data_IF_372758467739
#
_entry.id   IF_372758467739
#
_cell.length_a   1.000
_cell.length_b   1.000
_cell.length_c   1.000
_cell.angle_alpha   90.00
_cell.angle_beta   90.00
_cell.angle_gamma   90.00
#
_symmetry.space_group_name_H-M   'P 1'
#
loop_
_entity.id
_entity.type
_entity.pdbx_description
1 polymer ?
#
# COMPACT_ATOMS: atom_id res chain seq x y z
N UNK A 1 8.90 7.99 27.57
CA UNK A 1 8.50 7.86 27.14
C UNK A 1 8.32 8.35 26.36
N UNK A 2 7.76 8.13 26.10
CA UNK A 2 7.44 8.53 25.19
C UNK A 2 7.17 8.51 24.71
N UNK A 3 6.43 8.01 25.05
CA UNK A 3 6.37 7.56 24.62
C UNK A 3 5.31 8.34 23.44
N UNK A 4 6.02 9.27 23.38
CA UNK A 4 5.60 9.75 22.54
C UNK A 4 4.60 9.43 21.04
N UNK A 5 3.78 9.89 21.42
CA UNK A 5 2.66 8.89 20.25
C UNK A 5 3.60 9.85 18.56
N UNK A 6 4.15 8.69 18.14
CA UNK A 6 4.43 8.78 16.47
C UNK A 6 3.27 8.44 15.78
N UNK A 7 3.02 9.19 14.37
CA UNK A 7 2.22 8.11 13.48
C UNK A 7 2.98 7.25 12.83
N UNK A 8 2.73 5.82 13.09
CA UNK A 8 3.49 4.85 12.25
C UNK A 8 3.86 5.28 10.94
N UNK A 9 4.82 5.01 10.27
CA UNK A 9 5.25 5.70 9.13
C UNK A 9 4.73 4.38 8.73
N UNK A 10 3.86 4.17 7.58
CA UNK A 10 3.34 3.18 6.60
C UNK A 10 4.06 2.83 5.82
N UNK A 11 4.99 2.20 5.40
CA UNK A 11 5.55 1.47 4.09
C UNK A 11 4.66 0.73 2.83
N UNK A 12 5.04 1.13 1.82
CA UNK A 12 4.89 0.54 0.49
C UNK A 12 4.98 -1.13 0.70
N UNK A 13 3.64 -2.01 0.42
CA UNK A 13 4.53 -3.49 0.73
C UNK A 13 5.21 -4.07 -0.12
N UNK A 14 5.78 -3.44 -1.07
CA UNK A 14 7.22 -3.70 -2.05
C UNK A 14 8.18 -3.45 -1.44
N UNK A 15 8.05 -2.78 -0.35
CA UNK A 15 9.38 -2.70 0.40
C UNK A 15 9.34 -4.21 1.62
N UNK A 16 8.25 -5.05 1.86
CA UNK A 16 8.07 -6.40 2.46
C UNK A 16 8.25 -6.92 1.38
N UNK A 17 8.31 -7.38 0.31
CA UNK A 17 8.40 -8.51 -0.73
C UNK A 17 10.12 -8.07 -0.49
N UNK A 18 10.30 -7.21 -1.33
CA UNK A 18 11.97 -7.08 -1.28
C UNK A 18 12.42 -7.76 -0.34
N UNK A 19 12.23 -7.02 0.66
CA UNK A 19 13.22 -8.12 2.17
C UNK A 19 13.13 -9.32 1.92
N UNK A 20 11.65 -10.02 1.84
CA UNK A 20 11.57 -11.58 2.03
C UNK A 20 12.29 -12.17 0.54
N UNK A 21 12.52 -11.59 -0.59
CA UNK A 21 13.22 -12.03 -1.61
C UNK A 21 14.78 -12.20 -1.26
N UNK A 22 15.42 -10.88 -0.72
CA UNK A 22 16.76 -11.48 0.06
C UNK A 22 16.87 -12.58 1.11
N UNK A 23 15.94 -12.62 1.70
CA UNK A 23 15.95 -13.34 3.29
C UNK A 23 15.51 -14.86 2.29
N UNK A 24 14.76 -15.40 1.18
CA UNK A 24 14.91 -15.97 0.43
C UNK A 24 16.04 -16.40 -0.75
N UNK A 25 17.00 -15.66 -0.73
CA UNK A 25 17.88 -15.51 -1.65
C UNK A 25 17.20 -16.00 -3.29
N UNK A 26 16.70 -14.74 -3.63
CA UNK A 26 15.62 -14.97 -4.25
C UNK A 26 15.67 -14.05 -5.83
N UNK A 27 16.00 -14.18 -6.67
CA UNK A 27 15.89 -12.95 -7.54
C UNK A 27 14.98 -12.66 -8.03
N UNK A 28 14.37 -11.57 -8.31
CA UNK A 28 12.86 -10.77 -9.01
C UNK A 28 12.60 -11.72 -10.10
N UNK A 29 12.97 -12.25 -11.41
CA UNK A 29 13.01 -12.82 -12.21
C UNK A 29 12.69 -14.14 -11.65
N UNK A 30 13.60 -15.04 -10.50
CA UNK A 30 13.22 -16.88 -10.31
C UNK A 30 11.73 -15.93 -8.91
N UNK A 31 11.19 -15.22 -8.45
CA UNK A 31 10.11 -15.06 -8.30
C UNK A 31 9.04 -14.95 -9.31
N UNK A 32 9.20 -14.13 -10.08
CA UNK A 32 8.36 -14.12 -10.99
C UNK A 32 7.63 -15.07 -11.86
N UNK A 33 8.56 -16.18 -12.00
CA UNK A 33 8.15 -17.26 -12.59
C UNK A 33 7.56 -18.11 -11.49
N UNK A 34 8.40 -18.40 -10.39
CA UNK A 34 7.66 -18.95 -9.45
C UNK A 34 6.02 -18.03 -9.32
N UNK A 35 5.73 -16.87 -9.30
CA UNK A 35 4.75 -16.35 -9.13
C UNK A 35 3.64 -16.52 -10.11
N UNK A 36 4.05 -16.60 -11.75
CA UNK A 36 3.32 -16.63 -12.34
C UNK A 36 3.16 -15.00 -13.09
N UNK A 37 3.88 -14.57 -12.56
CA UNK A 37 3.82 -12.66 -12.88
C UNK A 37 4.81 -12.46 -13.78
N UNK A 38 5.05 -11.47 -14.47
CA UNK A 38 6.09 -10.77 -15.48
C UNK A 38 7.02 -9.95 -14.21
N UNK A 39 8.25 -10.36 -14.83
CA UNK A 39 9.32 -9.53 -14.00
C UNK A 39 8.83 -8.17 -13.72
N UNK A 40 8.74 -7.44 -14.92
CA UNK A 40 8.18 -5.90 -14.41
C UNK A 40 6.94 -5.90 -13.87
N UNK A 41 6.05 -6.42 -13.77
CA UNK A 41 5.09 -6.34 -12.33
C UNK A 41 5.66 -6.33 -11.16
N UNK A 42 6.60 -7.34 -11.21
CA UNK A 42 7.10 -7.68 -9.48
C UNK A 42 8.22 -6.23 -9.45
N UNK A 43 8.89 -5.94 -10.09
CA UNK A 43 9.99 -4.62 -10.01
C UNK A 43 8.81 -3.47 -9.76
N UNK A 44 7.31 -3.25 -10.85
CA UNK A 44 7.37 -1.62 -10.53
C UNK A 44 6.53 -1.75 -9.10
N UNK A 45 5.93 -3.34 -8.39
CA UNK A 45 5.48 -3.35 -7.18
C UNK A 45 6.55 -2.82 -5.87
N UNK A 46 7.75 -3.65 -6.28
CA UNK A 46 9.17 -3.52 -5.43
C UNK A 46 9.19 -1.78 -5.60
N UNK A 47 9.52 -1.32 -6.48
CA UNK A 47 9.50 0.30 -6.43
C UNK A 47 8.26 1.37 -5.64
N UNK A 48 7.57 0.44 -5.46
CA UNK A 48 6.54 1.15 -4.78
C UNK A 48 5.53 1.86 -5.68
N UNK A 49 5.54 1.84 -7.38
CA UNK A 49 4.73 2.37 -8.62
C UNK A 49 3.74 1.28 -8.84
N UNK A 50 3.12 0.70 -8.02
CA UNK A 50 1.70 -0.46 -8.21
C UNK A 50 1.57 -1.06 -7.20
N UNK A 51 0.04 -0.70 -6.96
CA UNK A 51 -0.69 -1.51 -5.97
C UNK A 51 -0.75 -2.74 -6.06
N UNK A 52 -0.47 -3.61 -5.02
CA UNK A 52 -1.14 -5.25 -5.03
C UNK A 52 -2.44 -5.21 -5.11
N UNK A 53 -2.94 -6.04 -6.16
CA UNK A 53 -4.17 -6.69 -6.29
C UNK A 53 -4.41 -8.03 -6.16
N UNK A 54 -5.62 -7.98 -6.13
CA UNK A 54 -5.86 -9.47 -5.23
C UNK A 54 -5.03 -11.22 -5.96
N UNK A 55 -4.89 -11.01 -6.94
CA UNK A 55 -4.34 -11.59 -8.08
C UNK A 55 -2.78 -11.78 -7.23
N UNK A 56 -2.38 -10.61 -7.52
CA UNK A 56 -0.80 -10.45 -7.09
C UNK A 56 -0.57 -10.96 -5.63
N UNK A 57 -1.60 -10.52 -4.71
CA UNK A 57 -1.67 -11.28 -3.43
C UNK A 57 -1.83 -12.80 -3.37
N UNK A 58 -2.57 -13.27 -3.85
CA UNK A 58 -2.34 -14.84 -3.79
C UNK A 58 -1.69 -15.65 -4.60
N UNK A 59 -1.06 -14.97 -5.68
CA UNK A 59 0.51 -15.29 -6.25
C UNK A 59 2.02 -15.34 -5.50
N UNK A 60 1.92 -14.27 -4.62
CA UNK A 60 2.90 -13.66 -3.65
C UNK A 60 2.90 -14.74 -2.37
N UNK A 61 1.31 -15.02 -2.18
CA UNK A 61 1.30 -15.72 -1.02
C UNK A 61 1.72 -17.20 -1.11
N UNK A 62 1.56 -17.84 -2.37
CA UNK A 62 2.32 -18.98 -2.76
C UNK A 62 3.88 -19.07 -3.16
N UNK A 63 4.63 -18.48 -2.79
CA UNK A 63 6.10 -18.30 -2.99
C UNK A 63 6.12 -17.79 -1.42
N UNK A 64 5.91 -16.80 -1.00
CA UNK A 64 6.45 -16.21 0.22
C UNK A 64 5.57 -16.97 1.08
N UNK A 65 4.84 -17.61 1.43
CA UNK A 65 4.04 -17.83 2.58
C UNK A 65 2.87 -17.27 2.83
N UNK A 66 3.41 -15.83 3.08
CA UNK A 66 3.13 -14.73 3.47
C UNK A 66 1.59 -14.71 3.40
N UNK A 67 0.31 -14.62 4.01
CA UNK A 67 -1.05 -14.40 3.63
C UNK A 67 -1.40 -13.66 2.61
N UNK A 68 -2.49 -13.59 1.96
CA UNK A 68 -2.71 -12.92 0.56
C UNK A 68 -3.82 -11.51 1.37
N UNK A 69 -4.37 -11.93 2.67
CA UNK A 69 -4.78 -10.35 3.39
C UNK A 69 -3.79 -9.81 4.01
N UNK A 70 -2.32 -10.32 4.36
CA UNK A 70 -1.57 -9.55 4.95
C UNK A 70 -0.96 -8.30 3.42
N UNK A 71 -0.59 -8.61 2.69
CA UNK A 71 -0.14 -8.23 1.53
C UNK A 71 -1.90 -6.67 1.11
N UNK A 72 -3.17 -7.66 1.03
CA UNK A 72 -4.38 -6.77 0.95
C UNK A 72 -3.93 -5.45 2.15
N UNK A 73 -4.14 -5.76 3.25
CA UNK A 73 -4.13 -4.74 4.47
C UNK A 73 -3.30 -4.20 4.27
N UNK A 74 -2.11 -4.34 3.96
CA UNK A 74 -0.45 -3.81 4.45
C UNK A 74 -0.67 -2.28 3.02
N UNK A 75 -1.38 -2.88 1.86
CA UNK A 75 -1.72 -1.75 1.00
C UNK A 75 -2.58 -0.90 0.85
N UNK A 76 -4.20 -1.15 1.95
CA UNK A 76 -4.76 -0.21 2.02
C UNK A 76 -4.35 0.73 3.09
N UNK A 77 -3.65 -0.28 4.56
CA UNK A 77 -2.93 0.87 5.20
C UNK A 77 -2.16 2.30 4.84
N UNK A 78 -1.11 1.72 3.88
CA UNK A 78 -0.43 2.78 3.07
C UNK A 78 -1.05 3.51 2.21
N UNK A 79 -2.00 3.17 1.50
CA UNK A 79 -3.14 4.07 0.59
C UNK A 79 -3.77 5.34 1.71
N UNK A 80 -4.34 4.49 3.22
CA UNK A 80 -4.28 5.52 3.87
C UNK A 80 -3.43 6.31 4.17
N UNK A 81 -2.62 6.19 4.89
CA UNK A 81 -1.71 7.32 5.53
C UNK A 81 -1.05 8.11 4.23
N UNK A 82 -1.41 7.76 2.93
CA UNK A 82 -1.06 8.94 1.96
C UNK A 82 -1.99 9.90 2.27
N UNK A 83 -3.46 9.39 1.57
CA UNK A 83 -4.36 10.25 2.03
C UNK A 83 -3.96 11.23 2.99
N UNK A 84 -4.42 10.89 4.73
CA UNK A 84 -4.15 11.54 5.53
C UNK A 84 -2.91 12.53 5.51
N UNK A 85 -1.81 12.24 4.70
CA UNK A 85 -0.38 12.88 5.18
C UNK A 85 -0.88 14.00 3.95
N UNK A 86 -1.37 13.71 2.96
CA UNK A 86 -1.84 15.07 1.90
C UNK A 86 -2.71 16.03 1.89
N UNK A 87 -3.68 15.11 2.91
CA UNK A 87 -4.44 16.15 3.21
C UNK A 87 -3.97 17.07 4.43
N UNK A 88 -3.06 16.22 5.14
CA UNK A 88 -2.57 17.59 6.34
C UNK A 88 -1.57 18.65 5.98
N UNK A 89 -0.75 18.10 4.63
CA UNK A 89 -0.29 19.21 3.79
C UNK A 89 -0.55 20.66 3.21
N UNK A 90 -1.90 19.61 2.66
CA UNK A 90 -2.46 21.26 2.04
C UNK A 90 -2.90 21.59 3.44
N UNK A 91 -3.61 21.55 4.17
CA UNK A 91 -4.01 21.69 5.14
C UNK A 91 -3.10 23.05 6.12
N UNK A 92 -2.06 22.25 5.97
CA UNK A 92 -0.67 23.50 6.62
C UNK A 92 -0.41 24.89 5.98
N UNK A 93 -0.99 24.70 4.46
CA UNK A 93 -0.35 25.68 3.49
C UNK A 93 -1.48 26.29 3.43
N UNK A 94 -3.05 26.11 2.96
CA UNK A 94 -4.46 26.75 2.95
C UNK A 94 -4.52 27.79 3.95
N UNK A 95 -5.50 28.83 3.44
CA UNK A 95 -6.38 29.12 4.10
C UNK A 95 -7.64 28.79 4.95
N UNK A 96 -7.63 29.27 6.10
CA UNK A 96 -9.14 28.37 7.01
C UNK A 96 -10.22 28.02 5.65
N UNK A 97 -10.75 28.91 4.66
CA UNK A 97 -11.50 28.87 3.59
C UNK A 97 -11.09 27.32 2.78
N UNK A 98 -10.05 27.78 2.32
CA UNK A 98 -9.56 26.38 1.37
C UNK A 98 -9.01 25.21 2.34
N UNK A 99 -8.77 25.46 3.17
CA UNK A 99 -8.69 24.12 4.40
C UNK A 99 -9.92 23.63 4.19
N UNK A 100 -11.52 24.32 4.12
CA UNK A 100 -12.62 23.60 4.31
C UNK A 100 -12.49 23.14 3.29
N UNK A 101 -12.35 23.36 2.17
CA UNK A 101 -12.68 22.92 0.87
C UNK A 101 -12.03 21.40 0.94
N UNK A 102 -10.64 21.43 0.97
CA UNK A 102 -10.16 20.32 0.94
C UNK A 102 -10.46 19.21 2.03
N UNK A 103 -11.14 19.29 3.19
CA UNK A 103 -11.93 18.84 3.89
C UNK A 103 -13.18 17.87 3.68
N UNK A 104 -13.90 18.99 2.55
CA UNK A 104 -15.24 17.99 2.06
C UNK A 104 -14.66 17.29 0.84
N UNK A 105 -13.65 17.51 0.17
CA UNK A 105 -13.03 17.17 -1.21
C UNK A 105 -12.66 15.70 -0.78
N UNK A 106 -11.74 15.40 0.45
CA UNK A 106 -11.60 14.25 0.79
C UNK A 106 -12.45 13.27 1.48
N UNK A 107 -13.44 14.06 2.28
CA UNK A 107 -15.00 12.77 2.74
C UNK A 107 -15.42 13.11 1.47
N UNK A 108 -15.55 13.62 0.48
CA UNK A 108 -16.37 12.72 -0.64
C UNK A 108 -15.66 11.71 -1.60
N UNK A 109 -14.17 11.45 -1.41
CA UNK A 109 -14.00 10.34 -2.79
C UNK A 109 -13.51 9.26 -0.97
N UNK A 110 -13.30 9.42 0.07
CA UNK A 110 -13.10 8.36 0.95
C UNK A 110 -14.51 7.30 0.85
N UNK A 111 -15.42 6.91 0.41
CA UNK A 111 -16.88 6.34 0.88
C UNK A 111 -16.26 4.82 -0.84
N UNK A 112 -15.93 6.25 -1.99
CA UNK A 112 -15.50 5.63 -3.49
C UNK A 112 -14.12 4.78 -2.77
N UNK A 113 -13.46 4.99 -2.06
CA UNK A 113 -12.00 4.25 -1.87
C UNK A 113 -12.22 3.16 -1.05
N UNK A 114 -13.38 3.27 0.16
CA UNK A 114 -13.80 1.89 0.62
C UNK A 114 -14.13 0.77 0.07
N UNK A 115 -15.09 1.41 -0.99
CA UNK A 115 -15.81 0.47 -1.55
C UNK A 115 -14.67 -0.36 -2.48
N UNK A 116 -13.95 0.20 -3.00
CA UNK A 116 -12.79 -0.27 -3.54
C UNK A 116 -11.88 -1.58 -2.97
N UNK A 117 -11.76 -1.31 -1.65
CA UNK A 117 -11.19 -2.31 -0.60
C UNK A 117 -11.75 -2.88 -0.04
N UNK A 118 -13.43 -2.97 -0.30
CA UNK A 118 -14.15 -4.23 0.16
C UNK A 118 -14.38 -5.18 -0.99
N UNK A 119 -14.33 -4.93 -2.02
CA UNK A 119 -14.04 -5.43 -3.57
C UNK A 119 -12.95 -6.43 -3.07
N UNK A 120 -11.86 -6.17 -2.61
CA UNK A 120 -10.59 -6.87 -2.75
C UNK A 120 -10.18 -7.93 -1.53
N UNK A 121 -11.69 -7.42 -0.26
CA UNK A 121 -11.55 -8.05 0.86
C UNK A 121 -12.33 -9.23 0.81
N UNK A 122 -13.21 -9.64 -0.29
CA UNK A 122 -13.79 -10.80 -0.57
C UNK A 122 -13.34 -11.34 -1.70
#
# INVERSE_FOLDING_TARGET
>A
METTYRPVKSFHPGETLDEKLQELRMSVEDFSVKAGLSAWVVKSFIGGDMSVTADMALAFEQVTHIPARYWLNAQRNYDEYLLKNSANMYRNRLSKSQEQMIIIFVDSIKPAMSKQYAAYAH
#
